data_IF_982222658546
#
_entry.id   IF_982222658546
#
_cell.length_a   1.000
_cell.length_b   1.000
_cell.length_c   1.000
_cell.angle_alpha   90.00
_cell.angle_beta   90.00
_cell.angle_gamma   90.00
#
_symmetry.space_group_name_H-M   'P 1'
#
loop_
_entity.id
_entity.type
_entity.pdbx_description
1 polymer ?
#
# COMPACT_ATOMS: atom_id res chain seq x y z
N UNK A 1 -2.76 -4.30 -4.68
CA UNK A 1 -2.70 -4.79 -3.54
C UNK A 1 -2.07 -5.89 -2.56
N UNK A 2 -1.69 -6.05 -1.63
CA UNK A 2 -0.78 -6.90 -0.98
C UNK A 2 -0.94 -8.10 0.09
N UNK A 3 -1.15 -9.01 0.63
CA UNK A 3 -1.47 -9.65 1.33
C UNK A 3 -0.34 -9.88 2.71
N UNK A 4 -0.55 -8.80 3.64
CA UNK A 4 0.37 -9.60 4.24
C UNK A 4 0.36 -10.55 5.82
N UNK A 5 1.52 -11.72 5.81
CA UNK A 5 0.73 -12.67 6.93
C UNK A 5 1.84 -11.74 7.97
N UNK A 6 1.73 -11.64 9.64
CA UNK A 6 2.37 -11.36 10.82
C UNK A 6 2.30 -12.65 11.55
N UNK A 7 3.56 -12.91 11.73
CA UNK A 7 3.73 -13.70 13.45
C UNK A 7 4.92 -12.79 13.61
N UNK A 8 4.45 -12.20 14.38
CA UNK A 8 6.15 -11.17 15.12
C UNK A 8 5.69 -10.03 14.79
N UNK A 9 7.23 -9.70 14.10
CA UNK A 9 7.07 -8.69 13.51
C UNK A 9 7.91 -8.10 12.18
N UNK A 10 7.33 -6.94 11.43
CA UNK A 10 8.04 -6.94 10.04
C UNK A 10 8.26 -5.73 9.96
N UNK A 11 8.82 -5.37 9.47
CA UNK A 11 9.41 -3.74 9.21
C UNK A 11 9.48 -3.51 7.78
N UNK A 12 8.25 -2.66 7.25
CA UNK A 12 7.87 -2.11 5.87
C UNK A 12 8.38 -0.58 5.57
N UNK A 13 9.37 -0.27 4.50
CA UNK A 13 9.89 0.89 3.64
C UNK A 13 8.67 1.62 3.36
N UNK A 14 8.61 3.18 2.60
CA UNK A 14 7.53 3.62 1.94
C UNK A 14 8.57 4.72 1.24
N UNK A 15 7.95 4.68 -0.51
CA UNK A 15 8.51 5.44 -1.29
C UNK A 15 8.87 6.73 -1.04
N UNK A 16 7.52 7.67 0.08
CA UNK A 16 7.96 9.01 0.33
C UNK A 16 6.42 9.40 -0.96
N UNK A 17 6.23 8.41 -1.89
CA UNK A 17 5.38 9.04 -3.13
C UNK A 17 4.16 8.93 -2.71
N UNK A 18 3.32 7.98 -2.37
CA UNK A 18 2.27 7.79 -2.27
C UNK A 18 1.71 6.91 -1.03
N UNK A 19 0.42 7.35 -0.36
CA UNK A 19 -0.17 6.88 0.83
C UNK A 19 -0.59 5.55 0.75
N UNK A 20 -0.89 4.51 1.62
CA UNK A 20 -0.99 3.47 1.46
C UNK A 20 -1.89 3.21 2.88
N UNK A 21 -3.15 2.14 2.61
CA UNK A 21 -3.90 1.61 3.54
C UNK A 21 -3.50 -0.05 4.00
N UNK A 22 -3.41 0.35 5.69
CA UNK A 22 -3.86 -1.16 5.89
C UNK A 22 -5.03 -1.28 6.71
N UNK A 23 -5.55 -2.62 6.01
CA UNK A 23 -6.69 -3.27 6.60
C UNK A 23 -6.48 -4.59 7.31
N UNK A 24 -6.98 -4.96 8.74
CA UNK A 24 -6.51 -6.00 9.58
C UNK A 24 -7.67 -6.97 9.12
N UNK A 25 -7.46 -7.49 8.61
CA UNK A 25 -8.65 -8.77 7.94
C UNK A 25 -8.67 -9.84 9.15
N UNK A 26 -7.60 -10.34 10.01
CA UNK A 26 -7.76 -11.64 10.96
C UNK A 26 -6.35 -11.02 11.79
N UNK A 27 -6.88 -11.48 13.45
CA UNK A 27 -6.19 -11.16 14.31
C UNK A 27 -6.30 -9.62 15.02
N UNK A 28 -4.84 -9.09 15.46
CA UNK A 28 -4.52 -7.45 15.60
C UNK A 28 -2.94 -7.46 15.29
N UNK A 29 -3.02 -6.58 14.94
CA UNK A 29 -1.53 -5.61 14.96
C UNK A 29 -1.35 -4.75 15.86
N UNK A 30 -0.07 -3.98 15.66
CA UNK A 30 0.46 -2.71 16.30
C UNK A 30 1.60 -2.12 15.02
N UNK A 31 1.06 -0.87 14.85
CA UNK A 31 1.82 -0.33 13.93
C UNK A 31 2.67 0.69 14.84
N UNK A 32 3.91 0.62 14.85
CA UNK A 32 5.11 1.03 15.37
C UNK A 32 5.49 2.08 14.27
N UNK A 33 5.50 3.74 14.54
CA UNK A 33 6.65 4.64 13.99
C UNK A 33 7.26 5.55 14.53
N UNK A 34 7.99 6.47 13.99
CA UNK A 34 8.16 6.96 15.10
C UNK A 34 8.57 7.97 16.36
N UNK A 35 7.20 8.83 15.66
CA UNK A 35 6.60 9.75 16.40
C UNK A 35 5.31 8.61 17.44
N UNK A 36 5.55 7.49 17.19
CA UNK A 36 4.41 6.46 18.52
C UNK A 36 3.68 5.06 17.94
N UNK A 37 2.89 5.19 18.52
CA UNK A 37 2.19 3.46 17.81
C UNK A 37 0.83 3.30 18.00
N UNK A 38 0.17 2.39 16.70
CA UNK A 38 -1.70 2.18 16.82
C UNK A 38 -1.67 1.01 16.48
N UNK A 39 -2.58 0.98 17.89
CA UNK A 39 -3.27 -0.50 17.44
C UNK A 39 -4.01 -0.63 16.15
N UNK A 40 -4.28 -1.79 15.17
CA UNK A 40 -4.78 -2.53 14.20
C UNK A 40 -5.56 -3.80 14.51
N UNK A 41 -6.94 -3.29 14.75
CA UNK A 41 -7.56 -4.42 15.52
C UNK A 41 -8.10 -5.09 14.24
N UNK A 42 -8.76 -6.38 14.10
CA UNK A 42 -9.60 -6.77 12.83
C UNK A 42 -10.64 -6.16 12.79
N UNK A 43 -11.41 -5.86 11.51
CA UNK A 43 -12.06 -5.25 10.90
C UNK A 43 -11.71 -3.85 11.13
N UNK A 44 -10.31 -3.36 11.12
CA UNK A 44 -10.08 -1.91 11.18
C UNK A 44 -9.15 -1.61 9.99
N UNK A 45 -9.44 -0.63 9.64
CA UNK A 45 -8.13 0.11 8.55
C UNK A 45 -7.60 1.72 8.86
N UNK A 46 -6.43 1.60 9.12
CA UNK A 46 -5.80 3.03 8.67
C UNK A 46 -5.49 3.35 7.42
N UNK A 47 -4.33 4.79 7.39
CA UNK A 47 -4.33 5.51 6.07
C UNK A 47 -2.35 5.39 6.89
N UNK A 48 -1.73 5.35 5.95
CA UNK A 48 -0.68 5.27 6.14
C UNK A 48 0.50 6.66 5.62
N UNK A 49 0.63 7.58 5.68
CA UNK A 49 0.62 8.77 5.08
C UNK A 49 1.67 8.58 4.29
N UNK A 50 2.21 9.24 3.09
CA UNK A 50 3.45 8.95 2.20
C UNK A 50 4.61 9.77 3.07
N UNK A 51 4.56 10.62 4.06
CA UNK A 51 5.24 11.35 4.67
C UNK A 51 6.15 10.29 5.59
N UNK A 52 5.75 9.41 5.58
CA UNK A 52 6.38 8.34 6.85
C UNK A 52 7.50 8.13 5.87
N UNK A 53 8.52 7.35 6.27
CA UNK A 53 9.84 6.43 5.34
C UNK A 53 9.54 5.07 5.58
N UNK A 54 9.37 4.92 7.09
CA UNK A 54 9.49 3.27 7.19
C UNK A 54 8.28 3.09 9.25
N UNK A 55 7.74 2.20 9.07
CA UNK A 55 7.19 1.58 10.14
C UNK A 55 7.52 -0.02 10.29
N UNK A 56 6.78 -0.35 11.53
CA UNK A 56 6.60 -1.66 11.89
C UNK A 56 5.51 -2.47 12.54
N UNK A 57 5.28 -3.62 11.50
CA UNK A 57 4.00 -3.97 11.85
C UNK A 57 3.92 -4.85 12.94
N UNK A 58 3.59 -5.43 14.32
CA UNK A 58 3.58 -6.11 15.09
C UNK A 58 2.67 -7.20 15.75
N UNK A 59 2.42 -8.24 15.43
CA UNK A 59 1.19 -8.95 15.65
C UNK A 59 1.17 -10.45 15.42
N UNK A 60 0.22 -10.72 15.38
CA UNK A 60 -0.23 -12.24 15.10
C UNK A 60 -1.85 -12.18 14.46
N UNK A 61 -1.74 -12.39 12.76
CA UNK A 61 -2.61 -11.91 11.88
C UNK A 61 -2.72 -11.95 10.43
N UNK A 62 -3.72 -10.98 9.72
CA UNK A 62 -3.48 -11.29 8.33
C UNK A 62 -3.57 -9.59 8.00
N UNK A 63 -2.87 -9.22 7.07
CA UNK A 63 -3.51 -7.27 6.76
C UNK A 63 -3.38 -7.24 5.53
N UNK A 64 -4.38 -6.85 5.30
CA UNK A 64 -4.52 -6.02 3.37
C UNK A 64 -3.76 -4.29 3.66
N UNK A 65 -2.56 -5.07 2.37
CA UNK A 65 -1.69 -3.36 2.11
C UNK A 65 -2.20 -3.14 0.87
N UNK A 66 -2.67 -1.70 0.75
CA UNK A 66 -3.17 -1.42 -0.22
C UNK A 66 -2.57 0.31 -1.20
N UNK A 67 -2.34 0.38 -2.25
CA UNK A 67 -1.59 1.60 -2.76
C UNK A 67 -1.97 1.71 -4.03
N UNK A 68 -2.05 2.97 -4.79
CA UNK A 68 -2.15 2.82 -6.14
C UNK A 68 -0.88 2.79 -7.02
N UNK A 69 -0.41 1.87 -7.67
CA UNK A 69 0.76 1.61 -8.52
C UNK A 69 0.93 2.71 -9.12
N UNK A 70 2.57 2.65 -10.03
CA UNK A 70 2.93 3.95 -9.99
C UNK A 70 2.36 3.69 -11.99
N UNK A 71 1.81 4.94 -12.61
CA UNK A 71 0.78 4.67 -12.97
C UNK A 71 1.65 4.69 -14.63
N UNK A 72 2.79 5.48 -14.52
CA UNK A 72 3.81 5.54 -15.71
C UNK A 72 4.35 4.41 -15.93
N UNK A 73 4.87 3.47 -15.05
CA UNK A 73 5.99 2.58 -14.95
C UNK A 73 4.74 1.33 -15.11
N UNK A 74 3.75 0.78 -14.58
CA UNK A 74 2.38 0.11 -14.27
C UNK A 74 2.03 0.01 -15.37
N UNK A 75 1.20 0.89 -16.34
CA UNK A 75 0.15 1.09 -16.97
C UNK A 75 0.43 1.61 -18.27
N UNK A 76 1.36 2.90 -18.37
CA UNK A 76 1.67 3.95 -19.42
C UNK A 76 2.89 2.91 -20.57
N UNK A 77 4.22 2.70 -19.98
CA UNK A 77 4.98 2.23 -20.44
C UNK A 77 4.67 0.91 -21.03
N UNK A 78 3.79 -0.18 -20.47
CA UNK A 78 3.52 -1.33 -21.02
C UNK A 78 2.47 -1.38 -21.99
N UNK A 79 1.81 -0.26 -22.28
CA UNK A 79 0.99 0.25 -23.41
C UNK A 79 1.83 1.05 -24.64
N UNK A 80 2.51 1.89 -24.49
CA UNK A 80 3.41 2.27 -25.34
C UNK A 80 4.46 1.00 -26.30
N UNK A 81 4.75 0.50 -25.19
CA UNK A 81 5.39 -0.51 -25.20
C UNK A 81 4.77 -1.45 -26.73
N UNK A 82 3.49 -1.71 -26.40
CA UNK A 82 2.81 -2.63 -27.46
C UNK A 82 2.09 -1.62 -28.25
N UNK A 83 2.07 -0.71 -28.60
CA UNK A 83 2.51 0.65 -29.75
C UNK A 83 0.81 1.03 -29.73
N UNK A 84 0.27 1.47 -28.72
CA UNK A 84 -0.73 2.32 -28.37
C UNK A 84 -0.48 3.83 -28.14
N UNK A 85 -1.01 4.69 -28.62
CA UNK A 85 -1.11 5.94 -28.43
C UNK A 85 -1.93 6.26 -27.22
N UNK A 86 -1.69 8.33 -27.01
CA UNK A 86 -2.44 8.84 -26.01
C UNK A 86 -3.62 8.90 -26.63
N UNK A 87 -3.77 9.05 -27.66
CA UNK A 87 -5.55 9.59 -28.99
C UNK A 87 -6.34 7.84 -28.15
N UNK A 88 -5.38 6.60 -28.46
CA UNK A 88 -6.30 5.29 -28.01
C UNK A 88 -6.64 5.21 -27.12
N UNK A 89 -6.05 5.79 -25.38
CA UNK A 89 -6.57 5.59 -23.93
C UNK A 89 -7.19 6.93 -23.35
N UNK A 90 -6.86 8.06 -24.30
CA UNK A 90 -8.23 9.35 -24.22
C UNK A 90 -9.31 8.67 -23.76
N UNK A 91 -10.03 7.62 -23.76
CA UNK A 91 -11.49 7.14 -23.21
C UNK A 91 -11.58 6.15 -22.78
N UNK A 92 -10.49 5.92 -21.77
CA UNK A 92 -10.29 5.42 -20.52
C UNK A 92 -10.51 5.99 -19.56
N UNK A 93 -11.43 6.19 -18.62
CA UNK A 93 -11.23 7.01 -17.76
C UNK A 93 -10.60 6.62 -16.99
N UNK A 94 -9.17 7.76 -16.17
CA UNK A 94 -8.46 7.62 -15.32
C UNK A 94 -7.12 7.34 -15.53
N UNK A 95 -7.14 6.91 -16.91
CA UNK A 95 -6.17 6.75 -17.52
C UNK A 95 -5.66 7.97 -18.68
#
# INVERSE_FOLDING_TARGET
MEKLEIDGSMKLYLDGKRFQTLTCVEGSAVIQYERGSKNLASGSSCLIPASLNSFVLKGKGTVIRAYVPDKESNVLDPLRKRGYTEEDWSVIAGL
#
